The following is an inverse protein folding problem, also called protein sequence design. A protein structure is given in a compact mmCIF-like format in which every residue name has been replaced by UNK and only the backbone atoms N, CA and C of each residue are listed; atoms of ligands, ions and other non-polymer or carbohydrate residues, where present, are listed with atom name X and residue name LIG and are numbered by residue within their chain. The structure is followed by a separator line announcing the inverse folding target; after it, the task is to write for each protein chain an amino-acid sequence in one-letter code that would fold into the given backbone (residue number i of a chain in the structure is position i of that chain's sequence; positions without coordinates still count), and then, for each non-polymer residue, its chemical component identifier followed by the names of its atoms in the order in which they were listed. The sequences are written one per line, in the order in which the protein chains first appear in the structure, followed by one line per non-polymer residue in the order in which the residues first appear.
data_IF_619669685354
#
_entry.id   IF_619669685354
#
_cell.length_a   1.000
_cell.length_b   1.000
_cell.length_c   1.000
_cell.angle_alpha   90.00
_cell.angle_beta   90.00
_cell.angle_gamma   90.00
#
_symmetry.space_group_name_H-M   'P 1'
#
loop_
_entity.id
_entity.type
_entity.pdbx_description
1 polymer ?
#
# COMPACT_ATOMS: atom_id res chain seq x y z
N UNK A 1 3.21 -0.07 45.94
CA UNK A 1 2.98 1.18 44.95
C UNK A 1 3.90 0.78 43.58
N UNK A 2 2.90 -0.29 42.39
CA UNK A 2 3.64 -0.28 41.00
C UNK A 2 3.11 0.63 40.70
N UNK A 3 4.25 1.56 40.08
CA UNK A 3 4.07 2.61 39.52
C UNK A 3 3.11 3.22 38.38
N UNK A 4 2.26 3.57 38.06
CA UNK A 4 1.34 3.41 36.40
C UNK A 4 2.33 4.12 35.24
N UNK A 5 2.00 3.64 34.30
CA UNK A 5 3.15 4.41 32.84
C UNK A 5 2.75 5.98 33.02
N UNK A 6 3.67 6.75 33.24
CA UNK A 6 3.66 8.18 33.24
C UNK A 6 3.26 8.76 31.93
N UNK A 7 1.92 9.00 31.20
CA UNK A 7 1.72 9.85 30.25
C UNK A 7 2.12 11.10 30.44
N UNK A 8 3.13 11.70 30.49
CA UNK A 8 3.82 13.10 29.92
C UNK A 8 3.35 13.44 29.07
N UNK A 9 1.62 14.17 29.15
CA UNK A 9 0.95 14.60 27.82
C UNK A 9 1.98 16.43 28.14
N UNK A 10 2.75 16.92 27.70
CA UNK A 10 3.17 17.91 27.27
C UNK A 10 2.71 18.56 25.98
N UNK A 11 1.43 19.00 25.57
CA UNK A 11 1.35 20.01 24.45
C UNK A 11 1.07 18.82 23.12
N UNK A 12 0.05 18.68 22.70
CA UNK A 12 -0.62 18.16 21.36
C UNK A 12 0.43 17.27 20.85
N UNK A 13 0.69 16.55 20.93
CA UNK A 13 1.45 15.52 20.08
C UNK A 13 1.60 14.07 20.81
N UNK A 14 0.65 13.19 20.02
CA UNK A 14 0.44 11.85 20.56
C UNK A 14 1.79 11.13 20.95
N UNK A 15 2.16 10.91 22.14
CA UNK A 15 3.23 9.49 22.74
C UNK A 15 2.64 8.68 22.82
N UNK A 16 3.32 7.06 22.59
CA UNK A 16 2.35 5.79 23.08
C UNK A 16 3.53 5.38 23.52
N UNK A 17 3.95 4.58 24.37
CA UNK A 17 4.99 3.89 25.29
C UNK A 17 4.53 2.43 25.46
N UNK A 18 5.00 1.32 24.63
CA UNK A 18 4.91 0.12 24.97
C UNK A 18 5.18 -0.47 26.04
N UNK A 19 4.89 -1.54 26.58
CA UNK A 19 5.15 -2.59 27.61
C UNK A 19 7.18 -2.72 27.76
N UNK A 20 7.12 -2.88 29.03
CA UNK A 20 8.89 -3.45 29.39
C UNK A 20 9.78 -2.74 28.23
N UNK A 21 9.43 -1.53 28.25
CA UNK A 21 10.55 -0.06 28.24
C UNK A 21 11.64 0.00 28.85
N UNK A 22 12.64 0.63 28.65
CA UNK A 22 13.64 1.40 29.74
C UNK A 22 14.17 2.42 28.84
N UNK A 23 14.08 3.54 29.93
CA UNK A 23 13.84 5.09 29.01
C UNK A 23 15.37 5.76 30.61
N UNK A 24 16.42 6.47 29.61
CA UNK A 24 17.14 6.69 30.13
C UNK A 24 17.23 8.23 31.13
N UNK A 25 18.01 8.43 31.25
CA UNK A 25 18.64 10.13 31.68
C UNK A 25 18.32 10.98 30.56
N UNK A 26 17.84 12.16 30.66
CA UNK A 26 17.93 13.48 29.94
C UNK A 26 17.13 13.26 28.25
N UNK A 27 16.26 12.37 28.14
CA UNK A 27 15.83 11.41 27.03
C UNK A 27 14.59 12.68 26.53
N UNK A 28 14.65 12.71 25.07
CA UNK A 28 14.00 14.04 24.88
C UNK A 28 12.92 12.97 23.86
N UNK A 29 11.50 12.91 24.17
CA UNK A 29 10.83 12.17 23.03
C UNK A 29 9.57 12.68 22.92
N UNK A 30 9.51 13.20 21.64
CA UNK A 30 8.29 14.28 20.93
C UNK A 30 7.33 13.73 19.52
N UNK A 31 5.91 12.84 19.95
CA UNK A 31 5.28 12.71 18.42
C UNK A 31 5.17 11.16 18.15
N UNK A 32 6.10 10.13 18.69
CA UNK A 32 6.53 8.84 18.77
C UNK A 32 6.08 8.18 18.92
N UNK A 33 5.72 6.65 18.50
CA UNK A 33 5.73 5.26 18.86
C UNK A 33 5.81 4.43 19.05
N UNK A 34 6.60 4.22 20.45
CA UNK A 34 7.93 3.19 20.87
C UNK A 34 6.98 1.98 21.52
N UNK A 35 7.16 1.04 20.65
CA UNK A 35 6.60 -0.60 21.22
C UNK A 35 7.49 -1.07 22.23
N UNK A 36 7.51 -2.51 22.20
CA UNK A 36 7.63 -3.18 23.98
C UNK A 36 9.08 -3.39 23.74
N UNK A 37 9.62 -3.52 24.82
CA UNK A 37 10.59 -3.95 25.37
C UNK A 37 11.89 -2.90 24.60
N UNK A 38 11.65 -1.82 24.37
CA UNK A 38 12.29 -0.84 23.66
C UNK A 38 13.08 -0.09 24.76
N UNK A 39 14.56 -0.05 24.48
CA UNK A 39 15.77 0.60 25.20
C UNK A 39 16.46 1.49 24.85
N UNK A 40 15.91 3.00 25.47
CA UNK A 40 16.92 4.23 25.00
C UNK A 40 17.73 4.42 26.12
N UNK A 41 18.93 4.70 26.18
CA UNK A 41 19.78 5.20 26.78
C UNK A 41 19.64 6.65 27.07
N UNK A 42 20.82 7.48 27.93
CA UNK A 42 20.82 8.39 28.24
C UNK A 42 21.05 9.64 26.82
N UNK A 43 20.37 10.92 27.07
CA UNK A 43 20.56 12.11 26.27
C UNK A 43 20.07 11.68 24.64
N UNK A 44 19.15 10.55 24.96
CA UNK A 44 18.60 10.33 23.48
C UNK A 44 17.46 11.18 22.73
N UNK A 45 17.89 11.63 21.58
CA UNK A 45 16.26 12.74 20.86
C UNK A 45 15.40 11.88 20.13
N UNK A 46 13.90 11.91 20.14
CA UNK A 46 13.34 10.82 19.22
C UNK A 46 12.19 11.46 19.04
N UNK A 47 11.97 12.51 17.89
CA UNK A 47 10.90 12.72 17.21
C UNK A 47 10.22 12.33 16.40
N UNK A 48 8.69 12.27 16.08
CA UNK A 48 8.07 11.86 15.30
C UNK A 48 8.69 10.69 14.64
N UNK A 49 8.73 9.66 15.35
CA UNK A 49 9.13 8.17 14.97
C UNK A 49 8.55 7.20 15.34
N UNK A 50 8.46 6.30 14.78
CA UNK A 50 8.34 4.90 15.21
C UNK A 50 8.98 3.67 15.40
N UNK A 51 9.24 3.17 16.46
CA UNK A 51 10.36 2.29 17.24
C UNK A 51 9.74 1.32 17.75
N UNK A 52 9.91 -0.03 16.84
CA UNK A 52 9.18 -1.71 16.68
C UNK A 52 9.68 -2.22 17.66
N UNK A 53 9.25 -3.30 18.33
CA UNK A 53 9.51 -3.92 19.49
C UNK A 53 11.24 -4.40 19.18
N UNK A 54 12.07 -4.31 20.63
CA UNK A 54 12.89 -4.91 21.20
C UNK A 54 14.05 -3.45 20.35
N UNK A 55 13.74 -2.77 19.96
CA UNK A 55 15.15 -1.55 19.47
C UNK A 55 16.13 -1.18 20.58
N UNK A 56 17.57 -0.94 20.23
CA UNK A 56 18.20 -0.22 21.17
C UNK A 56 19.02 0.78 20.66
N UNK A 57 18.09 2.59 20.88
CA UNK A 57 19.06 3.98 20.90
C UNK A 57 19.95 3.79 21.91
N UNK A 58 21.58 3.51 21.89
CA UNK A 58 22.28 4.01 22.52
C UNK A 58 22.64 5.43 22.81
N UNK A 59 23.50 5.77 23.27
CA UNK A 59 23.14 7.40 24.71
C UNK A 59 23.85 7.89 23.49
N UNK A 60 23.32 9.18 23.71
CA UNK A 60 23.50 10.32 22.80
C UNK A 60 23.27 10.56 21.19
N UNK A 61 22.29 9.75 21.00
CA UNK A 61 21.75 9.33 19.92
C UNK A 61 20.45 10.11 19.16
N UNK A 62 20.65 10.31 17.96
CA UNK A 62 19.08 11.51 17.89
C UNK A 62 18.62 10.48 16.73
N UNK A 63 17.57 10.49 16.68
CA UNK A 63 16.49 9.78 15.67
C UNK A 63 15.96 10.97 15.26
N UNK A 64 15.71 11.55 13.98
CA UNK A 64 15.49 12.58 13.20
C UNK A 64 13.59 11.77 13.14
N UNK A 65 12.80 13.16 12.80
CA UNK A 65 11.40 12.74 12.30
C UNK A 65 11.53 11.85 11.32
N UNK A 66 10.30 11.29 11.52
CA UNK A 66 9.78 10.36 9.95
C UNK A 66 10.56 9.18 9.73
N UNK A 67 11.25 8.68 10.89
CA UNK A 67 12.54 7.33 11.12
C UNK A 67 11.21 6.23 11.65
N UNK A 68 11.50 5.43 10.78
CA UNK A 68 11.49 4.28 10.85
C UNK A 68 12.27 2.99 11.46
N UNK A 69 12.31 2.65 12.63
CA UNK A 69 13.34 1.25 13.48
C UNK A 69 12.48 0.41 13.38
N UNK A 70 12.44 -0.86 12.43
CA UNK A 70 12.36 -1.80 12.36
C UNK A 70 12.81 -3.36 13.75
N UNK A 71 12.22 -4.25 13.86
CA UNK A 71 12.62 -4.85 14.91
C UNK A 71 13.97 -4.96 15.34
N UNK A 72 14.25 -4.65 16.49
CA UNK A 72 15.63 -5.51 17.14
C UNK A 72 16.36 -4.77 16.72
N UNK A 73 16.73 -3.52 15.98
CA UNK A 73 17.42 -2.84 15.60
C UNK A 73 18.52 -1.92 16.71
N UNK A 74 19.81 -2.06 16.26
CA UNK A 74 20.78 -1.45 17.29
C UNK A 74 20.91 0.09 16.92
N UNK A 75 20.70 1.79 17.18
CA UNK A 75 21.10 2.86 17.06
C UNK A 75 22.38 2.84 17.74
N UNK A 76 23.62 3.06 17.51
CA UNK A 76 25.34 2.78 17.70
C UNK A 76 25.35 4.20 18.74
N UNK A 77 26.07 4.22 19.45
CA UNK A 77 26.38 6.10 20.14
C UNK A 77 26.15 7.24 19.62
N UNK A 78 26.52 8.04 19.68
CA UNK A 78 26.22 9.89 19.16
C UNK A 78 25.86 9.54 17.61
N UNK A 79 25.00 8.87 17.21
CA UNK A 79 24.77 8.57 15.88
C UNK A 79 23.57 9.32 15.36
N UNK A 80 23.58 9.98 14.38
CA UNK A 80 21.99 10.86 13.89
C UNK A 80 21.23 10.02 12.57
N UNK A 81 20.47 9.44 13.17
CA UNK A 81 19.62 8.68 12.22
C UNK A 81 19.04 10.03 11.68
N UNK A 82 19.23 9.92 10.10
CA UNK A 82 18.59 11.31 8.96
C UNK A 82 16.96 10.81 8.99
N UNK A 83 16.34 12.21 9.00
CA UNK A 83 15.18 12.32 8.78
C UNK A 83 14.03 11.06 7.56
N UNK A 84 13.21 10.21 8.16
CA UNK A 84 12.51 9.89 7.17
C UNK A 84 13.45 8.49 6.80
N UNK A 85 14.27 8.00 7.34
CA UNK A 85 14.84 6.58 7.20
C UNK A 85 14.36 5.69 7.57
N UNK A 86 14.16 4.77 6.46
CA UNK A 86 13.64 3.27 6.79
C UNK A 86 14.84 2.73 7.39
N UNK A 87 15.27 1.79 8.47
CA UNK A 87 15.90 1.18 9.18
C UNK A 87 15.45 -0.52 9.35
N UNK A 88 16.32 -1.48 9.33
CA UNK A 88 16.04 -2.93 9.12
C UNK A 88 17.41 -3.69 9.25
N UNK A 89 17.06 -4.76 10.30
CA UNK A 89 18.01 -5.89 10.17
C UNK A 89 18.27 -6.41 8.90
N UNK A 90 17.77 -6.49 8.19
CA UNK A 90 17.65 -6.77 6.42
C UNK A 90 18.11 -5.92 6.08
N UNK A 91 19.34 -6.47 5.13
CA UNK A 91 20.21 -5.71 3.79
C UNK A 91 19.01 -5.65 2.57
N UNK A 92 18.72 -4.32 2.00
CA UNK A 92 17.70 -3.85 1.47
C UNK A 92 18.49 -4.69 -0.38
N UNK A 93 17.18 -6.10 -0.82
CA UNK A 93 17.40 -6.67 -1.91
C UNK A 93 17.58 -5.54 -2.95
N UNK A 94 19.35 -5.93 -3.38
CA UNK A 94 19.80 -5.11 -4.59
C UNK A 94 18.75 -5.24 -6.01
N UNK A 95 17.93 -4.43 -6.21
CA UNK A 95 17.05 -4.96 -7.79
C UNK A 95 18.27 -5.04 -8.76
N UNK A 96 18.67 -6.26 -8.79
CA UNK A 96 19.45 -6.47 -10.33
C UNK A 96 18.45 -5.83 -11.97
N UNK A 97 18.51 -4.72 -12.21
CA UNK A 97 18.23 -4.40 -13.15
C UNK A 97 19.26 -5.04 -13.96
N UNK A 98 18.38 -6.11 -14.93
CA UNK A 98 18.44 -7.06 -15.80
C UNK A 98 18.61 -5.89 -16.78
N UNK A 99 19.26 -5.17 -17.31
CA UNK A 99 19.70 -4.67 -18.79
C UNK A 99 20.61 -3.61 -19.01
N UNK A 100 22.13 -4.10 -18.71
CA UNK A 100 23.01 -2.90 -18.84
C UNK A 100 23.82 -3.85 -19.35
N UNK A 101 24.54 -3.88 -20.11
CA UNK A 101 26.15 -4.36 -20.22
C UNK A 101 27.03 -3.26 -20.32
N UNK A 102 27.53 -2.84 -19.02
CA UNK A 102 29.26 -2.12 -19.24
C UNK A 102 30.59 -2.62 -18.16
N UNK A 103 31.01 -3.21 -19.22
CA UNK A 103 32.34 -3.60 -18.46
C UNK A 103 33.45 -2.36 -17.70
N UNK A 104 33.86 -2.88 -16.24
CA UNK A 104 35.21 -2.26 -15.69
C UNK A 104 35.27 -0.62 -15.33
N UNK A 105 35.08 -0.68 -14.39
CA UNK A 105 36.16 -0.03 -13.32
C UNK A 105 35.68 -0.61 -11.63
N UNK A 106 36.76 -1.40 -11.19
CA UNK A 106 36.76 -1.69 -9.85
C UNK A 106 36.79 -0.52 -9.54
N UNK A 107 36.08 0.42 -8.45
CA UNK A 107 35.83 1.07 -7.29
C UNK A 107 35.41 0.34 -6.54
N UNK A 108 36.17 0.07 -4.80
CA UNK A 108 35.56 -0.48 -3.94
C UNK A 108 34.67 0.35 -3.25
N UNK A 109 33.06 0.10 -3.16
CA UNK A 109 32.30 0.45 -2.84
C UNK A 109 31.81 0.14 -1.72
N UNK A 110 32.77 0.48 -0.49
CA UNK A 110 32.70 0.41 0.98
C UNK A 110 31.13 0.50 1.39
N UNK A 111 30.19 -0.13 1.14
CA UNK A 111 28.71 0.09 1.72
C UNK A 111 28.74 -0.37 3.21
N UNK A 112 29.12 0.90 3.33
CA UNK A 112 29.29 0.96 4.83
C UNK A 112 27.72 2.24 5.80
N UNK A 113 26.87 1.55 5.78
CA UNK A 113 25.64 2.19 6.26
C UNK A 113 25.05 1.62 7.89
N UNK A 114 26.30 1.37 8.91
CA UNK A 114 26.31 0.90 10.16
C UNK A 114 25.67 2.02 10.88
N UNK A 115 24.79 2.20 11.58
CA UNK A 115 23.95 3.34 12.50
C UNK A 115 24.90 3.56 13.62
N UNK A 116 26.04 3.57 13.21
CA UNK A 116 27.28 4.08 14.17
C UNK A 116 28.27 2.98 15.09
N UNK A 117 28.67 3.74 15.74
CA UNK A 117 29.73 2.29 16.53
C UNK A 117 28.94 1.57 17.55
N UNK A 118 28.71 0.77 17.44
CA UNK A 118 27.89 -0.76 18.08
C UNK A 118 26.68 -1.09 17.48
N UNK A 119 26.54 -0.03 16.11
CA UNK A 119 25.21 -0.86 15.54
C UNK A 119 24.96 -1.69 15.00
N UNK A 120 23.70 -2.30 15.01
CA UNK A 120 22.93 -3.23 14.38
C UNK A 120 22.09 -2.89 13.60
N UNK A 121 21.96 -2.57 11.94
CA UNK A 121 21.11 -2.69 10.68
C UNK A 121 21.44 -2.05 9.80
N UNK A 122 20.60 -1.57 8.47
CA UNK A 122 20.78 -1.09 7.44
C UNK A 122 19.83 -0.19 7.27
N UNK A 123 20.35 1.54 6.70
CA UNK A 123 19.31 2.43 6.68
C UNK A 123 18.91 1.96 4.84
N UNK A 124 17.74 1.61 4.80
CA UNK A 124 17.51 1.64 2.99
C UNK A 124 17.61 2.98 3.23
N UNK A 125 17.69 2.74 1.38
CA UNK A 125 17.83 3.49 0.59
C UNK A 125 16.07 4.16 0.44
N UNK A 126 16.21 5.27 0.26
CA UNK A 126 14.95 5.83 -0.46
C UNK A 126 15.25 5.91 -2.13
N UNK A 127 14.34 5.02 -2.78
CA UNK A 127 14.68 5.21 -3.66
C UNK A 127 13.84 6.70 -4.60
N UNK A 128 14.30 7.39 -5.21
CA UNK A 128 13.52 8.43 -5.43
C UNK A 128 11.63 8.74 -5.90
N UNK A 129 10.79 8.45 -5.03
CA UNK A 129 9.50 8.37 -5.18
C UNK A 129 9.12 9.64 -5.03
N UNK A 130 9.27 10.38 -6.93
CA UNK A 130 8.78 11.37 -7.24
C UNK A 130 7.50 12.05 -6.40
N UNK A 131 6.30 11.22 -5.60
CA UNK A 131 5.08 11.88 -5.32
C UNK A 131 5.23 12.50 -4.20
N UNK A 132 6.21 12.82 -3.04
CA UNK A 132 6.06 13.26 -2.15
C UNK A 132 5.31 15.01 -2.29
N UNK A 133 5.75 15.25 -3.63
CA UNK A 133 4.75 16.71 -3.81
C UNK A 133 3.46 17.03 -4.16
N UNK A 134 3.14 15.80 -4.46
CA UNK A 134 1.86 16.64 -5.29
C UNK A 134 0.58 16.67 -4.01
N UNK A 135 0.51 16.46 -3.26
CA UNK A 135 -0.51 16.54 -2.02
C UNK A 135 -0.95 18.02 -1.16
N UNK A 136 -2.16 18.69 -2.02
CA UNK A 136 -2.50 19.66 -2.14
C UNK A 136 -3.23 19.99 -0.61
N UNK A 137 -2.63 21.11 0.39
CA UNK A 137 -3.56 21.24 1.30
C UNK A 137 -4.76 21.02 1.46
N UNK A 138 -5.46 20.39 2.32
CA UNK A 138 -6.35 20.19 2.60
C UNK A 138 -7.53 21.05 3.63
N UNK A 139 -8.53 22.20 3.31
CA UNK A 139 -8.78 22.99 4.34
C UNK A 139 -9.69 22.54 5.47
N UNK A 140 -9.22 23.30 6.55
CA UNK A 140 -9.58 22.51 7.65
C UNK A 140 -11.46 22.87 7.87
N UNK A 141 -12.13 23.49 7.06
CA UNK A 141 -13.53 23.41 7.17
C UNK A 141 -14.15 22.13 6.19
N UNK A 142 -13.52 21.35 5.96
CA UNK A 142 -14.29 20.24 5.00
C UNK A 142 -13.48 19.10 5.86
N UNK A 143 -12.79 18.69 6.38
CA UNK A 143 -12.39 17.68 7.82
C UNK A 143 -13.71 17.43 8.48
N UNK A 144 -14.35 18.36 8.94
CA UNK A 144 -15.67 17.74 9.90
C UNK A 144 -16.34 17.01 8.85
N UNK A 145 -16.81 17.25 7.61
CA UNK A 145 -17.73 16.26 6.49
C UNK A 145 -17.43 15.05 6.50
N UNK A 146 -16.23 14.67 6.96
CA UNK A 146 -15.86 13.17 6.81
C UNK A 146 -15.99 12.17 7.69
N UNK A 147 -15.93 12.50 8.88
CA UNK A 147 -15.99 11.99 9.70
C UNK A 147 -17.34 11.02 10.47
N UNK A 148 -18.28 11.48 9.70
CA UNK A 148 -20.14 11.71 10.08
C UNK A 148 -21.17 10.35 9.26
N UNK A 149 -20.30 9.28 8.78
CA UNK A 149 -21.34 8.34 8.43
C UNK A 149 -20.26 6.76 8.28
N UNK A 150 -21.12 6.29 9.53
CA UNK A 150 -20.82 4.75 9.88
C UNK A 150 -21.44 4.12 10.68
N UNK A 151 -23.18 3.98 10.46
CA UNK A 151 -24.37 3.40 11.79
C UNK A 151 -25.41 2.62 10.64
N UNK A 152 -25.16 1.37 9.69
CA UNK A 152 -26.20 0.53 9.81
C UNK A 152 -25.74 -0.87 9.70
N UNK A 153 -26.62 -1.45 10.91
CA UNK A 153 -26.35 -2.79 10.74
C UNK A 153 -27.54 -3.56 9.91
N UNK A 154 -27.23 -4.29 8.70
CA UNK A 154 -28.86 -5.59 9.16
C UNK A 154 -28.03 -6.90 8.76
N UNK A 155 -28.26 -8.16 9.58
CA UNK A 155 -28.90 -9.27 9.34
C UNK A 155 -29.96 -9.68 8.60
N UNK A 156 -30.19 -10.17 7.30
CA UNK A 156 -31.26 -11.14 7.18
C UNK A 156 -30.73 -12.30 6.19
N UNK A 157 -31.07 -13.72 6.89
CA UNK A 157 -31.21 -14.73 5.89
C UNK A 157 -31.87 -15.15 4.86
N UNK A 158 -31.83 -15.89 4.11
CA UNK A 158 -32.95 -17.00 3.14
C UNK A 158 -32.16 -17.49 2.21
N UNK A 159 -32.71 -18.95 1.87
CA UNK A 159 -32.57 -20.03 1.32
C UNK A 159 -32.34 -20.28 -0.09
N UNK A 160 -31.65 -21.35 -1.08
CA UNK A 160 -32.02 -21.61 -2.24
C UNK A 160 -32.42 -21.76 -2.61
N UNK A 161 -33.14 -21.66 -3.86
CA UNK A 161 -33.46 -22.55 -5.15
C UNK A 161 -34.27 -22.14 -6.57
N UNK A 162 -33.34 -23.06 -7.19
CA UNK A 162 -34.00 -23.09 -8.24
C UNK A 162 -33.40 -22.14 -9.93
N UNK A 163 -32.47 -23.02 -10.87
CA UNK A 163 -32.78 -22.97 -12.51
C UNK A 163 -32.28 -21.78 -12.42
N UNK A 164 -30.52 -22.05 -13.29
CA UNK A 164 -30.68 -21.81 -14.72
C UNK A 164 -31.18 -20.52 -15.56
N UNK A 165 -30.29 -19.89 -16.18
CA UNK A 165 -30.04 -18.31 -17.28
C UNK A 165 -30.83 -17.29 -16.94
N UNK A 166 -29.72 -16.24 -15.80
CA UNK A 166 -30.28 -14.79 -16.53
C UNK A 166 -28.79 -14.16 -15.82
N UNK A 167 -28.30 -13.54 -17.02
CA UNK A 167 -26.94 -12.63 -16.99
C UNK A 167 -27.62 -11.60 -15.80
N UNK A 168 -27.27 -11.08 -14.55
CA UNK A 168 -27.32 -10.36 -13.44
C UNK A 168 -26.61 -10.19 -12.56
N UNK A 169 -26.19 -8.86 -12.42
CA UNK A 169 -25.17 -8.07 -11.44
C UNK A 169 -25.32 -8.22 -10.04
N UNK A 170 -24.25 -8.35 -9.26
CA UNK A 170 -24.20 -7.81 -7.78
C UNK A 170 -23.61 -8.60 -7.01
N UNK A 171 -22.63 -9.61 -7.42
CA UNK A 171 -22.24 -10.68 -6.55
C UNK A 171 -20.54 -11.30 -6.77
N UNK A 172 -20.06 -10.67 -7.73
CA UNK A 172 -19.73 -11.41 -9.19
C UNK A 172 -17.98 -11.48 -8.17
N UNK A 173 -17.01 -10.69 -8.03
CA UNK A 173 -15.81 -10.56 -7.40
C UNK A 173 -15.53 -11.82 -6.07
N UNK A 174 -16.08 -12.38 -5.29
CA UNK A 174 -16.15 -13.47 -4.68
C UNK A 174 -16.69 -14.55 -5.41
N UNK A 175 -17.33 -14.84 -6.03
CA UNK A 175 -17.82 -16.12 -7.14
C UNK A 175 -16.40 -16.65 -7.89
N UNK A 176 -15.50 -15.28 -8.44
CA UNK A 176 -14.85 -15.25 -9.51
C UNK A 176 -13.11 -15.69 -8.51
N UNK A 177 -13.21 -15.80 -7.29
CA UNK A 177 -12.39 -17.11 -6.55
C UNK A 177 -12.64 -17.94 -6.49
N UNK A 178 -13.99 -18.28 -6.20
CA UNK A 178 -14.38 -19.83 -5.70
C UNK A 178 -14.64 -20.45 -6.59
N UNK A 179 -14.61 -19.74 -8.11
CA UNK A 179 -14.11 -20.61 -9.42
C UNK A 179 -12.80 -20.73 -9.85
N UNK A 180 -11.83 -19.96 -9.19
CA UNK A 180 -10.91 -20.06 -9.52
C UNK A 180 -10.24 -21.03 -8.86
N UNK A 181 -10.41 -21.06 -7.57
CA UNK A 181 -10.14 -21.84 -6.52
C UNK A 181 -10.20 -23.63 -6.65
N UNK A 182 -12.18 -23.54 -7.23
CA UNK A 182 -12.40 -25.44 -7.50
C UNK A 182 -11.38 -25.47 -9.05
N UNK A 183 -11.36 -24.57 -9.83
CA UNK A 183 -10.78 -24.82 -11.24
C UNK A 183 -9.28 -25.56 -10.72
N UNK A 184 -8.39 -24.86 -10.01
CA UNK A 184 -7.24 -25.25 -9.33
C UNK A 184 -7.34 -26.40 -8.76
N UNK A 185 -8.39 -26.88 -7.69
CA UNK A 185 -8.67 -27.78 -7.44
C UNK A 185 -8.75 -29.11 -8.08
N UNK A 186 -9.50 -28.92 -9.23
CA UNK A 186 -9.89 -30.03 -10.23
C UNK A 186 -8.51 -30.54 -11.21
N UNK A 187 -7.80 -29.40 -11.43
CA UNK A 187 -6.88 -29.72 -12.46
C UNK A 187 -5.58 -30.29 -11.33
N UNK A 188 -5.72 -29.58 -10.10
CA UNK A 188 -4.54 -30.64 -9.17
C UNK A 188 -4.83 -31.64 -8.87
N UNK A 189 -6.22 -32.54 -8.45
CA UNK A 189 -6.75 -33.95 -8.85
C UNK A 189 -6.56 -34.25 -10.09
N UNK A 190 -7.09 -33.92 -11.61
CA UNK A 190 -6.91 -34.45 -12.68
C UNK A 190 -5.38 -34.28 -12.76
N UNK A 191 -4.41 -33.83 -13.27
CA UNK A 191 -2.78 -33.85 -13.15
C UNK A 191 -2.33 -34.18 -11.95
N UNK A 192 -2.67 -35.14 -10.66
CA UNK A 192 -2.29 -35.15 -10.07
C UNK A 192 -0.55 -34.62 -9.55
N UNK A 193 -0.96 -33.05 -9.59
CA UNK A 193 -0.44 -32.31 -8.67
C UNK A 193 -0.04 -32.44 -7.11
N UNK A 194 1.05 -32.62 -6.97
CA UNK A 194 1.65 -32.47 -5.17
C UNK A 194 0.76 -31.55 -4.95
N UNK A 195 0.37 -31.79 -2.95
CA UNK A 195 -0.41 -31.08 -2.75
C UNK A 195 -0.41 -29.84 -2.23
N UNK A 196 1.24 -30.18 -1.99
CA UNK A 196 1.80 -28.33 -1.53
C UNK A 196 2.17 -27.68 -2.67
N UNK A 197 2.07 -27.93 -3.99
CA UNK A 197 1.79 -26.69 -4.82
C UNK A 197 0.46 -26.03 -5.03
N UNK A 198 -0.57 -26.83 -5.14
CA UNK A 198 -1.90 -26.39 -5.14
C UNK A 198 -2.08 -25.65 -3.70
N UNK A 199 -1.53 -26.12 -2.52
CA UNK A 199 -1.45 -24.83 -1.58
C UNK A 199 -0.66 -23.80 -2.05
N UNK A 200 -0.04 -23.85 -2.17
CA UNK A 200 0.64 -22.63 -2.66
C UNK A 200 -0.50 -21.65 -3.88
N UNK A 201 -0.60 -22.09 -5.04
CA UNK A 201 -1.52 -21.60 -5.77
C UNK A 201 -2.87 -20.62 -5.08
N UNK A 202 -3.31 -21.51 -4.55
CA UNK A 202 -4.42 -21.17 -3.37
C UNK A 202 -4.22 -20.14 -2.94
N UNK A 203 -2.77 -19.85 -2.06
CA UNK A 203 -2.68 -19.10 -1.30
C UNK A 203 -2.12 -17.95 -2.32
N UNK A 204 -1.76 -18.22 -3.42
CA UNK A 204 -1.61 -16.54 -4.12
C UNK A 204 -2.70 -16.09 -4.86
N UNK A 205 -3.51 -16.65 -4.93
CA UNK A 205 -5.03 -16.31 -5.61
C UNK A 205 -5.54 -15.93 -4.32
N UNK A 206 -5.78 -16.10 -3.16
CA UNK A 206 -5.82 -15.84 -1.88
C UNK A 206 -5.34 -14.10 -1.49
N UNK A 207 -4.14 -14.80 -1.21
CA UNK A 207 -3.72 -12.86 -1.36
C UNK A 207 -3.79 -11.89 -2.52
N UNK A 208 -3.94 -12.05 -3.39
CA UNK A 208 -4.49 -11.25 -4.37
C UNK A 208 -5.83 -10.48 -4.45
N UNK A 209 -6.92 -11.55 -4.04
CA UNK A 209 -8.06 -11.14 -3.62
C UNK A 209 -8.23 -10.20 -2.61
N UNK A 210 -7.55 -10.46 -1.33
CA UNK A 210 -7.14 -9.52 0.08
C UNK A 210 -6.14 -8.02 -0.43
N UNK A 211 -5.44 -8.30 -1.28
CA UNK A 211 -4.80 -7.27 -2.18
C UNK A 211 -6.00 -6.41 -2.66
N UNK A 212 -6.90 -6.86 -3.30
CA UNK A 212 -7.77 -6.06 -3.87
C UNK A 212 -8.81 -5.28 -3.00
N UNK A 213 -9.05 -6.12 -2.08
CA UNK A 213 -10.46 -5.63 -1.01
C UNK A 213 -9.92 -4.40 -0.44
N UNK A 214 -8.55 -5.01 0.12
CA UNK A 214 -7.67 -3.96 0.70
C UNK A 214 -7.63 -2.66 0.00
N UNK A 215 -7.60 -2.56 -1.64
CA UNK A 215 -7.20 -1.30 -2.64
C UNK A 215 -9.14 -1.25 -2.50
N UNK A 216 -10.03 -1.57 -2.59
CA UNK A 216 -11.27 -1.30 -3.16
C UNK A 216 -12.02 -0.60 -1.57
N UNK A 217 -11.87 -0.88 -0.16
CA UNK A 217 -11.86 -0.27 0.52
C UNK A 217 -11.44 1.19 1.09
N UNK A 218 -9.69 0.95 0.54
CA UNK A 218 -9.37 2.08 0.39
C UNK A 218 -10.16 3.53 -0.21
N UNK A 219 -10.48 2.81 -1.26
CA UNK A 219 -11.18 3.77 -2.63
C UNK A 219 -12.43 4.25 -2.45
N UNK A 220 -12.87 3.08 -1.56
CA UNK A 220 -14.49 3.99 -0.95
C UNK A 220 -14.14 4.79 -0.01
N UNK A 221 -13.16 4.59 1.00
CA UNK A 221 -13.11 5.41 2.22
C UNK A 221 -12.55 6.78 1.85
N UNK A 222 -12.19 7.48 0.65
CA UNK A 222 -11.49 8.13 0.10
C UNK A 222 -12.56 8.93 -1.03
N UNK A 223 -13.41 8.36 -1.26
CA UNK A 223 -14.24 8.41 -2.70
C UNK A 223 -14.70 10.34 -2.80
N UNK A 224 -15.36 10.44 -1.60
CA UNK A 224 -15.50 11.94 -1.01
C UNK A 224 -14.73 12.60 -1.35
N UNK A 225 -13.54 12.43 -0.73
CA UNK A 225 -12.19 13.56 -1.20
C UNK A 225 -11.99 13.46 -2.44
N UNK A 226 -12.02 11.94 -3.39
CA UNK A 226 -11.58 12.39 -4.49
C UNK A 226 -12.94 12.73 -5.85
N UNK A 227 -14.07 12.73 -5.33
CA UNK A 227 -14.85 13.14 -5.66
C UNK A 227 -14.55 14.80 -5.63
N UNK A 228 -13.63 15.11 -4.91
CA UNK A 228 -13.96 16.59 -4.69
C UNK A 228 -12.75 17.47 -5.48
N UNK A 229 -11.67 16.65 -6.16
CA UNK A 229 -10.58 17.07 -6.97
C UNK A 229 -10.60 16.45 -7.91
N UNK A 230 -11.47 15.28 -8.20
CA UNK A 230 -11.59 14.45 -9.95
C UNK A 230 -13.20 14.87 -10.49
N UNK A 231 -13.16 15.98 -10.86
CA UNK A 231 -14.61 16.13 -11.05
C UNK A 231 -14.49 15.97 -12.93
N UNK A 232 -13.04 16.85 -13.75
CA UNK A 232 -13.42 16.96 -15.46
C UNK A 232 -12.59 15.47 -15.66
N UNK A 233 -12.96 15.30 -17.13
CA UNK A 233 -11.87 13.99 -17.68
C UNK A 233 -10.78 13.92 -17.52
N UNK A 234 -9.89 15.29 -17.88
CA UNK A 234 -9.05 15.54 -17.80
C UNK A 234 -7.95 14.72 -16.32
N UNK A 235 -9.02 15.19 -15.60
CA UNK A 235 -8.26 14.64 -13.99
C UNK A 235 -8.58 13.69 -14.15
N UNK A 236 -9.70 12.64 -14.12
CA UNK A 236 -10.53 11.02 -14.06
C UNK A 236 -8.72 10.65 -15.16
N UNK A 237 -8.68 11.42 -16.11
CA UNK A 237 -7.44 9.94 -17.00
C UNK A 237 -6.08 10.74 -16.16
N UNK A 238 -5.99 11.48 -15.47
CA UNK A 238 -4.79 11.33 -14.84
C UNK A 238 -4.69 10.33 -13.34
N UNK A 239 -6.00 10.18 -12.52
CA UNK A 239 -5.73 9.10 -11.79
C UNK A 239 -5.86 7.81 -12.17
N UNK A 240 -6.64 7.42 -13.99
CA UNK A 240 -6.31 5.72 -14.38
C UNK A 240 -4.20 6.15 -14.58
N UNK A 241 -3.98 7.10 -15.45
CA UNK A 241 -2.35 7.14 -15.66
C UNK A 241 -1.23 6.76 -14.52
N UNK A 242 -2.05 7.59 -13.55
CA UNK A 242 -1.06 7.61 -12.01
C UNK A 242 -0.88 5.53 -11.18
N UNK A 243 -2.70 5.31 -11.65
CA UNK A 243 -2.54 3.90 -10.97
C UNK A 243 -2.36 3.16 -12.06
N UNK A 244 -1.85 3.36 -13.20
CA UNK A 244 -1.19 2.35 -14.05
C UNK A 244 0.28 2.94 -13.77
N UNK A 245 1.11 3.63 -13.68
CA UNK A 245 2.16 4.05 -12.58
C UNK A 245 2.44 2.86 -12.11
N UNK A 246 1.36 2.79 -10.41
CA UNK A 246 1.91 2.84 -9.76
C UNK A 246 1.74 0.83 -9.92
N UNK A 247 0.37 0.45 -10.62
CA UNK A 247 0.60 -0.84 -11.07
C UNK A 247 1.91 -1.50 -11.90
N UNK A 248 2.69 -0.53 -12.80
CA UNK A 248 3.87 -0.41 -12.97
C UNK A 248 5.13 -1.04 -12.73
N UNK A 249 5.25 -0.17 -11.04
CA UNK A 249 6.30 -0.06 -10.08
C UNK A 249 5.93 -1.56 -9.06
N UNK A 250 4.53 -2.30 -8.87
CA UNK A 250 4.40 -3.26 -8.63
C UNK A 250 3.71 -4.40 -9.28
N UNK A 251 4.52 -4.85 -10.64
CA UNK A 251 3.56 -5.19 -11.46
C UNK A 251 3.09 -6.69 -11.16
N UNK A 252 4.60 -7.38 -10.40
CA UNK A 252 3.77 -8.50 -10.06
C UNK A 252 3.07 -8.91 -8.79
N UNK A 253 2.54 -7.73 -8.42
CA UNK A 253 1.11 -7.66 -6.95
C UNK A 253 0.46 -6.62 -7.66
N UNK A 254 0.43 -5.66 -7.67
CA UNK A 254 -0.93 -5.21 -8.27
C UNK A 254 -1.68 -4.59 -9.58
N UNK A 255 -0.63 -4.75 -10.67
CA UNK A 255 -0.67 -5.09 -12.34
C UNK A 255 -1.84 -5.72 -12.23
N UNK A 256 -2.28 -7.29 -12.02
CA UNK A 256 -2.80 -8.08 -12.38
C UNK A 256 -4.55 -7.71 -12.18
N UNK A 257 -4.56 -6.48 -10.94
CA UNK A 257 -5.83 -6.15 -10.26
C UNK A 257 -6.37 -4.84 -10.94
N UNK A 258 -5.51 -4.44 -11.94
CA UNK A 258 -5.39 -2.90 -12.88
C UNK A 258 -6.96 -2.75 -13.52
N UNK A 259 -7.09 -3.78 -13.75
CA UNK A 259 -8.88 -3.93 -15.01
C UNK A 259 -10.23 -3.89 -14.32
N UNK A 260 -9.75 -4.44 -12.64
CA UNK A 260 -10.96 -4.67 -11.77
C UNK A 260 -10.52 -3.17 -10.89
N UNK A 261 -9.93 -2.72 -10.72
CA UNK A 261 -9.68 -1.42 -9.98
C UNK A 261 -10.63 -0.46 -10.85
N UNK A 262 -9.97 -0.34 -12.26
CA UNK A 262 -10.80 0.46 -13.31
C UNK A 262 -12.01 0.09 -12.96
N UNK A 263 -12.87 -1.01 -12.99
CA UNK A 263 -14.31 -1.01 -13.22
C UNK A 263 -15.13 -0.66 -11.95
N UNK A 264 -14.08 -0.58 -10.60
CA UNK A 264 -14.70 -0.92 -9.14
C UNK A 264 -14.93 0.95 -9.50
N UNK A 265 -13.61 1.64 -10.16
CA UNK A 265 -14.15 3.20 -9.65
C UNK A 265 -15.03 3.36 -10.44
N UNK A 266 -15.39 3.02 -11.24
CA UNK A 266 -17.02 3.53 -12.82
C UNK A 266 -18.12 2.97 -12.12
N UNK A 267 -17.61 1.87 -11.55
CA UNK A 267 -19.39 1.25 -11.13
C UNK A 267 -19.81 2.77 -10.31
N UNK A 268 -21.51 2.83 -10.27
CA UNK A 268 -22.46 3.28 -9.90
C UNK A 268 -21.96 4.01 -8.18
N UNK A 269 -21.98 3.03 -7.56
CA UNK A 269 -21.65 3.17 -6.00
C UNK A 269 -20.47 4.04 -6.15
N UNK A 270 -19.49 3.93 -6.72
CA UNK A 270 -18.50 5.01 -6.41
C UNK A 270 -17.80 5.99 -7.20
N UNK A 271 -18.43 6.06 -8.56
CA UNK A 271 -18.82 7.09 -9.23
C UNK A 271 -17.31 8.15 -10.06
N UNK A 272 -16.54 7.46 -9.46
CA UNK A 272 -14.99 8.53 -9.38
C UNK A 272 -14.25 8.48 -11.26
N UNK A 273 -14.86 7.65 -11.81
CA UNK A 273 -14.40 7.49 -13.70
C UNK A 273 -15.29 7.72 -14.39
N UNK A 274 -15.61 8.01 -15.08
CA UNK A 274 -16.81 8.16 -16.37
C UNK A 274 -16.23 7.32 -17.21
N UNK A 275 -17.12 7.30 -18.13
CA UNK A 275 -17.03 5.98 -19.71
C UNK A 275 -16.18 7.42 -20.16
N UNK A 276 -16.56 8.22 -20.42
CA UNK A 276 -15.80 9.29 -21.57
C UNK A 276 -14.43 9.32 -20.83
N UNK A 277 -13.75 9.40 -19.39
CA UNK A 277 -12.43 9.41 -19.23
C UNK A 277 -11.87 8.29 -19.29
N UNK A 278 -12.15 6.81 -19.30
CA UNK A 278 -11.76 5.94 -19.90
C UNK A 278 -11.57 5.66 -21.03
N UNK A 279 -12.57 6.06 -22.07
CA UNK A 279 -12.39 5.90 -23.76
C UNK A 279 -11.25 6.84 -24.17
N UNK A 280 -11.54 8.11 -23.43
CA UNK A 280 -10.48 8.75 -23.75
C UNK A 280 -8.70 8.60 -23.38
N UNK A 281 -8.99 8.08 -22.30
CA UNK A 281 -7.09 7.56 -21.78
C UNK A 281 -7.11 6.12 -22.57
N UNK A 282 -8.00 5.18 -23.20
CA UNK A 282 -7.46 4.54 -24.39
C UNK A 282 -7.28 4.79 -25.48
N UNK A 283 -7.84 5.76 -25.97
CA UNK A 283 -7.53 6.26 -27.35
C UNK A 283 -6.41 7.07 -26.93
N UNK A 284 -6.10 7.96 -26.13
CA UNK A 284 -4.50 8.51 -26.26
C UNK A 284 -3.22 7.57 -26.25
N UNK A 285 -3.79 6.32 -25.57
CA UNK A 285 -2.17 5.19 -25.51
C UNK A 285 -2.77 4.51 -26.28
N UNK A 286 -3.88 4.43 -28.16
CA UNK A 286 -3.58 3.09 -28.88
C UNK A 286 -2.23 4.00 -29.87
N UNK A 287 -1.64 5.36 -29.54
CA UNK A 287 -0.86 5.76 -29.91
C UNK A 287 0.85 5.22 -29.73
N UNK A 288 0.69 4.45 -28.46
CA UNK A 288 1.95 4.21 -27.68
C UNK A 288 2.37 2.90 -28.09
N UNK A 289 3.72 2.18 -27.81
CA UNK A 289 4.78 1.44 -27.51
C UNK A 289 3.67 0.00 -27.39
N UNK A 290 4.13 -0.80 -28.05
CA UNK A 290 3.02 -2.30 -27.86
C UNK A 290 3.42 -2.69 -25.83
N UNK A 291 4.73 -2.32 -25.22
CA UNK A 291 4.96 -2.21 -24.53
C UNK A 291 4.41 -1.77 -22.94
N UNK A 292 3.96 -0.49 -23.46
CA UNK A 292 3.42 0.42 -22.67
C UNK A 292 1.82 0.50 -22.66
N UNK A 293 0.98 -0.78 -23.44
CA UNK A 293 -0.05 -1.01 -23.10
C UNK A 293 -0.55 -2.03 -22.72
N UNK A 294 0.38 -3.25 -21.97
CA UNK A 294 -0.28 -3.97 -20.96
C UNK A 294 -1.50 -3.76 -20.51
N UNK A 295 -1.17 -2.79 -19.51
CA UNK A 295 -2.80 -2.07 -18.92
C UNK A 295 -3.86 -1.98 -19.70
N UNK A 296 -3.69 -1.36 -21.03
CA UNK A 296 -4.76 -1.28 -22.22
C UNK A 296 -5.54 -2.30 -22.40
N UNK A 297 -4.57 -3.44 -22.75
CA UNK A 297 -4.97 -4.38 -23.09
C UNK A 297 -5.47 -5.61 -22.24
N UNK A 298 -5.11 -5.35 -20.96
CA UNK A 298 -6.25 -5.92 -20.06
C UNK A 298 -7.81 -5.08 -19.60
N UNK A 299 -7.53 -4.36 -19.82
CA UNK A 299 -8.95 -3.53 -20.02
C UNK A 299 -9.69 -3.60 -21.54
N UNK A 300 -9.05 -4.32 -22.21
CA UNK A 300 -10.06 -4.19 -23.79
C UNK A 300 -11.20 -5.33 -23.54
N UNK A 301 -11.58 -5.98 -23.03
CA UNK A 301 -12.89 -6.19 -22.67
C UNK A 301 -13.96 -5.36 -22.20
N UNK A 302 -13.12 -4.68 -21.12
CA UNK A 302 -14.06 -3.53 -20.48
C UNK A 302 -14.81 -2.35 -21.19
N UNK A 303 -13.36 -1.82 -22.31
CA UNK A 303 -13.57 -0.98 -23.22
C UNK A 303 -14.36 -1.38 -23.87
N UNK A 304 -14.31 -2.30 -24.76
CA UNK A 304 -15.47 -2.71 -25.49
C UNK A 304 -16.77 -2.80 -25.14
N UNK A 305 -17.10 -3.59 -24.07
CA UNK A 305 -18.17 -3.27 -23.63
C UNK A 305 -18.87 -1.94 -23.19
N UNK A 306 -18.01 -1.26 -23.18
CA UNK A 306 -18.30 0.16 -22.72
C UNK A 306 -18.58 0.85 -24.38
N UNK A 307 -18.06 0.61 -25.07
CA UNK A 307 -18.34 1.32 -26.28
C UNK A 307 -19.85 0.65 -27.11
N UNK A 308 -19.97 -0.81 -26.76
CA UNK A 308 -21.39 -1.59 -27.36
C UNK A 308 -22.68 -1.04 -26.32
N UNK A 309 -22.34 -0.22 -25.18
CA UNK A 309 -23.45 0.06 -24.32
C UNK A 309 -23.87 1.22 -24.55
N UNK A 310 -22.56 2.16 -24.87
CA UNK A 310 -23.33 3.51 -25.20
C UNK A 310 -23.73 3.50 -26.65
N UNK A 311 -23.47 2.56 -27.67
CA UNK A 311 -24.10 2.44 -28.90
C UNK A 311 -25.79 2.45 -29.01
N UNK A 312 -25.92 1.51 -27.75
CA UNK A 312 -27.36 1.46 -27.78
C UNK A 312 -28.63 2.24 -27.22
N UNK A 313 -28.17 2.94 -26.52
CA UNK A 313 -28.43 4.24 -25.86
C UNK A 313 -29.03 5.04 -26.73
N UNK A 314 -28.52 5.19 -27.82
CA UNK A 314 -28.76 6.50 -28.78
C UNK A 314 -29.79 6.40 -29.84
N UNK A 315 -29.98 4.64 -29.99
CA UNK A 315 -31.15 4.23 -30.70
C UNK A 315 -32.81 4.27 -30.12
#
# INVERSE_FOLDING_TARGET
MVDSPILKVENNRLLVIGNGCSIGSNVVIQGSYIWNNVTVEDGCEIRNAVVCDGVKVSAGSIVQAGVVLSFKVIVGRDFVVPAYSKVSLLQQPMEEDSDEENLLSGVDLQMESKLGPDGAGYIWQVCDEGWKHSVAPIPKDKLAEIIDDDDTEDESVVTPSGDANSIHNDVNDLYDFEIEVDGTFLRAVEENIVANLAVLEINSLRSAIDLYKNAASIISRWKGLLGFYVKQSDEQIEVISRLEEMCQESAQELGPLFAHIIRFMYEEENDILQEVAILRWADEKAGADESDNVYLKQCEPFITWLKETSDDEDD
#
